data_IF_126689823084
#
_entry.id   IF_126689823084
#
_cell.length_a   1.000
_cell.length_b   1.000
_cell.length_c   1.000
_cell.angle_alpha   90.00
_cell.angle_beta   90.00
_cell.angle_gamma   90.00
#
_symmetry.space_group_name_H-M   'P 1'
#
loop_
_entity.id
_entity.type
_entity.pdbx_description
1 polymer ?
#
# COMPACT_ATOMS: atom_id res chain seq x y z
N UNK A 1 -24.38 -34.75 -47.82
CA UNK A 1 -23.85 -33.78 -46.52
C UNK A 1 -23.15 -32.74 -47.04
N UNK A 2 -23.15 -31.48 -46.63
CA UNK A 2 -22.55 -29.85 -46.99
C UNK A 2 -23.44 -29.09 -47.29
N UNK A 3 -23.71 -28.18 -45.91
CA UNK A 3 -22.95 -27.63 -45.11
C UNK A 3 -22.91 -26.19 -44.82
N UNK A 4 -23.81 -25.95 -44.41
CA UNK A 4 -23.79 -24.40 -43.96
C UNK A 4 -24.10 -23.30 -44.64
N UNK A 5 -24.91 -21.90 -44.39
CA UNK A 5 -24.69 -21.20 -45.18
C UNK A 5 -23.73 -19.73 -44.41
N UNK A 6 -24.02 -18.50 -44.92
CA UNK A 6 -23.24 -17.85 -44.81
C UNK A 6 -24.01 -16.32 -43.96
N UNK A 7 -23.65 -16.07 -42.97
CA UNK A 7 -24.51 -14.70 -42.15
C UNK A 7 -23.10 -14.10 -40.97
N UNK A 8 -22.79 -12.89 -42.15
CA UNK A 8 -21.57 -12.21 -41.76
C UNK A 8 -22.23 -11.32 -40.34
N UNK A 9 -22.07 -10.98 -39.29
CA UNK A 9 -22.51 -10.37 -38.45
C UNK A 9 -20.98 -9.37 -37.94
N UNK A 10 -20.70 -8.13 -37.51
CA UNK A 10 -20.26 -6.93 -37.18
C UNK A 10 -19.48 -7.05 -36.46
N UNK A 11 -18.24 -6.15 -36.55
CA UNK A 11 -16.99 -5.87 -35.76
C UNK A 11 -17.16 -4.80 -34.44
N UNK A 12 -17.49 -5.28 -33.20
CA UNK A 12 -17.37 -4.91 -31.87
C UNK A 12 -16.51 -3.75 -31.87
N UNK A 13 -16.87 -2.49 -31.29
CA UNK A 13 -15.44 -1.53 -31.37
C UNK A 13 -15.04 -1.62 -30.15
N UNK A 14 -13.39 -2.52 -30.83
CA UNK A 14 -12.51 -2.68 -29.30
C UNK A 14 -12.57 -0.94 -28.69
N UNK A 15 -12.34 -0.94 -27.63
CA UNK A 15 -12.46 0.23 -26.27
C UNK A 15 -10.59 0.15 -26.65
N UNK A 16 -9.83 1.54 -26.59
CA UNK A 16 -8.53 1.16 -25.72
C UNK A 16 -8.49 0.96 -24.52
N UNK A 17 -7.70 -0.12 -24.03
CA UNK A 17 -6.83 -0.69 -22.49
C UNK A 17 -5.76 0.78 -22.84
N UNK A 18 -6.12 1.40 -21.09
CA UNK A 18 -5.31 2.39 -20.96
C UNK A 18 -4.15 2.33 -20.44
N UNK A 19 -2.97 2.95 -21.63
CA UNK A 19 -1.53 2.46 -21.38
C UNK A 19 -1.23 2.78 -20.62
N UNK A 20 -0.54 1.87 -19.49
CA UNK A 20 -0.28 1.96 -18.32
C UNK A 20 0.55 3.39 -18.31
N UNK A 21 0.25 4.62 -17.88
CA UNK A 21 1.06 5.54 -17.07
C UNK A 21 1.95 4.81 -16.06
N UNK A 22 3.21 4.97 -15.71
CA UNK A 22 3.94 4.90 -14.56
C UNK A 22 3.10 5.53 -13.97
N UNK A 23 1.82 4.94 -13.08
CA UNK A 23 1.08 5.15 -11.90
C UNK A 23 1.93 5.38 -10.58
N UNK A 24 2.17 6.49 -10.18
CA UNK A 24 2.71 7.16 -8.38
C UNK A 24 1.93 6.10 -8.39
N UNK A 25 2.75 4.77 -7.36
CA UNK A 25 1.90 4.15 -6.82
C UNK A 25 0.29 4.51 -5.95
N UNK A 26 -0.75 3.76 -5.92
CA UNK A 26 -1.78 4.44 -5.86
C UNK A 26 -2.16 4.12 -4.42
N UNK A 27 -1.08 3.92 -3.89
CA UNK A 27 -1.30 3.45 -2.26
C UNK A 27 -0.67 4.56 -1.46
N UNK A 28 0.33 5.24 -2.09
CA UNK A 28 1.59 6.67 -0.98
C UNK A 28 0.21 7.94 -0.42
N UNK A 29 0.07 8.10 -1.34
CA UNK A 29 -1.52 9.48 -1.45
C UNK A 29 -2.37 9.09 -0.28
N UNK A 30 -3.20 7.77 -0.32
CA UNK A 30 -4.10 7.15 0.69
C UNK A 30 -3.45 7.08 2.13
N UNK A 31 -1.79 5.96 2.10
CA UNK A 31 -1.48 6.13 3.09
C UNK A 31 -1.15 7.88 3.97
N UNK A 32 -0.68 8.48 3.42
CA UNK A 32 -0.57 9.89 3.65
C UNK A 32 -1.79 10.87 4.39
N UNK A 33 -2.88 9.92 3.55
CA UNK A 33 -4.28 10.71 4.65
C UNK A 33 -4.47 9.61 5.71
N UNK A 34 -4.39 8.59 5.82
CA UNK A 34 -4.55 7.53 7.14
C UNK A 34 -3.85 7.79 8.08
N UNK A 35 -1.94 8.28 7.86
CA UNK A 35 -1.61 8.85 8.89
C UNK A 35 -1.76 10.49 9.34
N UNK A 36 -2.25 11.24 8.21
CA UNK A 36 -2.57 12.83 9.19
C UNK A 36 -3.78 12.46 9.63
N UNK A 37 -4.87 11.28 9.37
CA UNK A 37 -5.91 11.02 10.25
C UNK A 37 -5.63 10.35 11.72
N UNK A 38 -5.01 9.76 11.59
CA UNK A 38 -4.28 9.12 13.06
C UNK A 38 -3.42 10.02 13.84
N UNK A 39 -2.68 10.89 13.31
CA UNK A 39 -2.26 11.83 13.80
C UNK A 39 -3.12 13.00 14.50
N UNK A 40 -3.75 14.05 13.74
CA UNK A 40 -4.99 14.82 14.15
C UNK A 40 -5.66 14.02 15.03
N UNK A 41 -5.97 12.91 15.63
CA UNK A 41 -6.77 11.87 16.47
C UNK A 41 -6.09 11.81 18.01
N UNK A 42 -4.59 12.28 17.84
CA UNK A 42 -3.38 12.27 18.95
C UNK A 42 -2.87 10.87 19.28
N UNK A 43 -3.41 9.83 17.83
CA UNK A 43 -2.66 8.78 17.78
C UNK A 43 -1.20 8.38 17.42
N UNK A 44 -0.05 7.91 17.30
CA UNK A 44 1.27 7.71 17.06
C UNK A 44 0.97 6.88 16.07
N UNK A 45 1.93 6.99 15.27
CA UNK A 45 2.38 6.11 14.19
C UNK A 45 3.35 5.57 13.97
N UNK A 46 3.24 4.00 13.96
CA UNK A 46 4.42 2.89 13.82
C UNK A 46 4.47 2.21 12.33
N UNK A 47 5.57 2.03 11.94
CA UNK A 47 6.21 1.23 10.52
C UNK A 47 6.42 -0.15 10.85
N UNK A 48 6.02 -0.81 10.11
CA UNK A 48 6.41 -2.22 10.00
C UNK A 48 6.92 -2.77 8.64
N UNK A 49 7.67 -3.70 9.01
CA UNK A 49 8.26 -4.34 7.68
C UNK A 49 8.20 -5.60 7.68
N UNK A 50 7.53 -6.44 6.46
CA UNK A 50 7.58 -8.08 6.62
C UNK A 50 8.38 -8.17 5.03
N UNK A 51 9.42 -9.40 5.69
CA UNK A 51 9.69 -10.20 3.98
C UNK A 51 8.29 -11.60 3.35
N UNK A 52 8.29 -11.79 2.23
CA UNK A 52 7.52 -12.45 1.28
C UNK A 52 7.09 -13.58 2.26
N UNK A 53 8.63 -13.99 2.92
CA UNK A 53 8.00 -15.35 3.83
C UNK A 53 7.19 -14.80 4.91
N UNK A 54 6.98 -14.27 5.81
CA UNK A 54 6.75 -13.42 6.70
C UNK A 54 5.15 -13.12 6.30
N UNK A 55 5.81 -12.10 5.37
CA UNK A 55 3.76 -11.82 4.22
C UNK A 55 2.92 -12.50 4.62
N UNK A 56 3.33 -14.26 4.14
CA UNK A 56 2.28 -14.98 4.20
C UNK A 56 1.89 -16.05 5.35
N UNK A 57 2.92 -15.62 6.53
CA UNK A 57 2.11 -16.02 7.79
C UNK A 57 1.47 -14.98 8.75
N UNK A 58 1.52 -14.08 8.31
CA UNK A 58 0.94 -13.03 9.13
C UNK A 58 1.82 -11.90 9.80
N UNK A 59 3.17 -12.83 9.91
CA UNK A 59 4.07 -12.32 10.85
C UNK A 59 4.85 -10.48 10.27
N UNK A 60 4.31 -9.65 11.10
CA UNK A 60 5.85 -8.31 10.74
C UNK A 60 6.46 -7.83 12.09
N UNK A 61 7.09 -7.54 11.60
CA UNK A 61 8.47 -6.48 12.52
C UNK A 61 8.26 -5.21 12.76
N UNK A 62 8.09 -4.52 13.75
CA UNK A 62 8.56 -3.30 14.14
C UNK A 62 9.75 -2.36 13.53
N UNK A 63 9.37 -1.71 12.44
CA UNK A 63 10.86 -0.54 12.51
C UNK A 63 10.77 -0.37 13.73
N UNK A 64 12.11 -0.22 13.96
CA UNK A 64 12.86 1.14 14.85
C UNK A 64 12.21 2.08 15.18
N UNK A 65 11.96 2.83 16.50
CA UNK A 65 11.40 3.66 16.94
C UNK A 65 10.93 4.82 16.22
N UNK A 66 9.99 5.02 15.07
CA UNK A 66 9.57 6.60 14.72
C UNK A 66 8.52 7.14 15.89
N UNK A 67 9.59 7.95 16.11
CA UNK A 67 9.10 9.36 16.97
C UNK A 67 8.75 10.68 16.09
N UNK A 68 8.00 10.05 14.91
CA UNK A 68 7.58 11.07 14.08
C UNK A 68 5.94 11.37 14.45
N UNK A 69 5.79 12.73 14.68
CA UNK A 69 4.36 13.11 15.36
C UNK A 69 4.04 14.03 13.79
N UNK A 70 4.33 13.89 12.99
CA UNK A 70 4.15 15.06 11.93
C UNK A 70 3.79 13.67 10.50
N UNK A 71 2.85 13.88 9.43
CA UNK A 71 2.85 13.48 8.26
C UNK A 71 4.17 13.43 7.25
N UNK A 72 4.99 14.40 7.52
CA UNK A 72 5.75 14.44 6.36
C UNK A 72 7.24 13.53 7.56
N UNK A 73 7.45 13.55 8.74
CA UNK A 73 8.31 13.15 9.61
C UNK A 73 8.29 11.32 9.21
N UNK A 74 6.58 11.15 9.35
CA UNK A 74 6.47 9.52 9.14
C UNK A 74 6.74 8.78 7.89
N UNK A 75 6.58 10.50 6.33
CA UNK A 75 7.07 9.81 5.10
C UNK A 75 8.03 9.86 4.82
N UNK A 76 9.08 10.69 5.68
CA UNK A 76 10.24 10.89 5.11
C UNK A 76 11.01 9.26 5.71
N UNK A 77 10.46 8.93 7.09
CA UNK A 77 11.46 8.12 7.91
C UNK A 77 10.81 6.36 6.77
N UNK A 78 9.09 6.66 6.98
CA UNK A 78 8.85 5.50 5.38
C UNK A 78 10.23 5.13 4.60
N UNK A 79 10.40 6.53 3.87
CA UNK A 79 11.15 6.58 2.26
C UNK A 79 12.47 5.82 2.29
N UNK A 80 13.20 6.35 3.96
CA UNK A 80 14.15 5.72 4.51
C UNK A 80 14.27 4.20 4.81
N UNK A 81 12.94 4.11 5.39
CA UNK A 81 12.55 1.82 5.26
C UNK A 81 12.54 1.64 4.08
N UNK A 82 12.12 2.15 2.92
CA UNK A 82 11.62 1.75 1.60
C UNK A 82 12.87 1.12 0.94
N UNK A 83 14.13 2.41 0.95
CA UNK A 83 15.11 1.82 0.67
C UNK A 83 15.67 1.26 1.17
N UNK A 84 16.16 0.93 2.67
CA UNK A 84 16.61 -0.34 3.44
C UNK A 84 15.70 -1.62 3.44
N UNK A 85 14.88 -1.66 3.43
CA UNK A 85 14.19 -2.66 2.96
C UNK A 85 13.00 -3.09 1.76
N UNK A 86 14.01 -2.66 0.99
CA UNK A 86 13.93 -2.53 -0.51
C UNK A 86 13.23 -4.15 -1.13
N UNK A 87 12.02 -4.72 -1.77
CA UNK A 87 11.46 -5.61 -1.88
C UNK A 87 11.19 -6.42 -1.17
N UNK A 88 10.67 -5.73 0.67
CA UNK A 88 9.69 -6.26 1.32
C UNK A 88 8.57 -5.10 1.52
N UNK A 89 7.39 -6.16 2.05
CA UNK A 89 6.12 -5.40 2.43
C UNK A 89 6.33 -4.51 3.99
N UNK A 90 5.61 -3.33 3.05
CA UNK A 90 5.80 -1.94 4.39
C UNK A 90 4.36 -1.56 4.83
N UNK A 91 4.08 -1.22 6.09
CA UNK A 91 2.81 -0.88 6.18
C UNK A 91 3.33 0.21 7.82
N UNK A 92 2.23 0.84 7.48
CA UNK A 92 2.32 2.14 8.37
C UNK A 92 0.93 1.38 9.76
N UNK A 93 1.17 1.50 10.97
CA UNK A 93 0.15 1.38 12.19
C UNK A 93 -0.42 2.27 12.63
N UNK A 94 -1.35 2.56 12.85
CA UNK A 94 -2.16 3.86 14.29
C UNK A 94 -1.72 3.02 15.48
N UNK A 95 -1.34 3.45 16.50
CA UNK A 95 -0.69 3.11 17.77
C UNK A 95 -1.49 4.10 18.69
N UNK A 96 -2.60 3.82 19.49
CA UNK A 96 -3.58 4.87 20.52
C UNK A 96 -2.65 4.97 21.76
N UNK A 97 -1.73 6.19 21.52
CA UNK A 97 -0.64 6.52 22.83
C UNK A 97 -1.17 5.94 24.48
N UNK A 98 -2.37 5.96 24.07
CA UNK A 98 -3.31 6.12 25.85
C UNK A 98 -3.58 4.11 26.16
N UNK A 99 -3.44 3.72 24.87
CA UNK A 99 -4.39 2.13 25.31
C UNK A 99 -2.98 1.06 24.63
N UNK A 100 -1.99 1.92 24.15
CA UNK A 100 -1.28 1.13 23.33
C UNK A 100 -1.91 -0.04 22.38
N UNK A 101 -2.71 0.74 22.22
CA UNK A 101 -3.77 -0.83 21.09
C UNK A 101 -3.37 -0.08 19.93
N UNK A 102 -3.71 -0.93 18.79
CA UNK A 102 -3.22 -0.92 17.79
C UNK A 102 -5.00 -0.01 16.98
N UNK A 103 -5.26 0.81 16.28
CA UNK A 103 -6.15 1.77 15.85
C UNK A 103 -6.42 0.58 14.16
N UNK A 104 -5.54 0.54 13.63
CA UNK A 104 -5.68 0.44 12.17
C UNK A 104 -4.23 -0.04 11.77
N UNK A 105 -4.24 -0.15 10.67
CA UNK A 105 -3.07 -0.58 9.66
C UNK A 105 -3.18 0.05 8.41
N UNK A 106 -2.12 0.52 7.39
CA UNK A 106 -2.03 0.37 6.22
C UNK A 106 -0.92 0.40 5.30
N UNK A 107 -0.99 -0.90 4.26
CA UNK A 107 0.01 -1.29 3.33
C UNK A 107 0.34 0.26 2.65
N UNK A 108 1.81 0.04 2.32
CA UNK A 108 2.35 1.17 1.88
C UNK A 108 3.17 1.11 0.58
N UNK A 109 4.00 -0.46 1.06
CA UNK A 109 5.00 -1.20 0.02
C UNK A 109 4.08 -2.42 0.30
N UNK A 110 4.05 -3.10 -1.26
CA UNK A 110 3.94 -4.62 -1.31
C UNK A 110 5.27 -5.24 -2.08
N UNK A 111 5.94 -6.04 -1.91
CA UNK A 111 7.11 -6.61 -2.25
C UNK A 111 6.72 -7.16 -3.83
N UNK A 112 7.63 -6.42 -5.15
CA UNK A 112 7.49 -7.29 -6.26
C UNK A 112 8.05 -8.14 -6.59
#
# INVERSE_FOLDING_TARGET
PNGAGPVVAAPSPSAPAPTATPAAQPGDGDVARQVREWLMTGHKIAVEYADARRFRIGSWQSCPSVTATTEAGVMAALNEYRQQYGGQYLRVVGINATSKQRVGDRIVQRAG
#
